data_IF_457606095380
#
_entry.id   IF_457606095380
#
_cell.length_a   1.000
_cell.length_b   1.000
_cell.length_c   1.000
_cell.angle_alpha   90.00
_cell.angle_beta   90.00
_cell.angle_gamma   90.00
#
_symmetry.space_group_name_H-M   'P 1'
#
loop_
_entity.id
_entity.type
_entity.pdbx_description
1 polymer ?
#
# COMPACT_ATOMS: atom_id res chain seq x y z
N UNK A 1 9.29 13.94 2.27
CA UNK A 1 10.45 13.28 0.72
C UNK A 1 8.84 13.08 -0.22
N UNK A 2 8.66 11.93 -0.49
CA UNK A 2 7.84 11.56 -1.53
C UNK A 2 6.21 12.23 -1.16
N UNK A 3 5.68 11.69 0.34
CA UNK A 3 4.52 12.44 0.93
C UNK A 3 4.48 14.17 0.54
N UNK A 4 5.18 14.77 0.08
CA UNK A 4 5.28 16.17 0.17
C UNK A 4 5.03 16.22 -1.22
N UNK A 5 6.17 15.19 -2.26
CA UNK A 5 5.69 15.62 -3.47
C UNK A 5 4.58 14.71 -4.16
N UNK A 6 4.10 14.16 -3.31
CA UNK A 6 2.50 13.68 -3.88
C UNK A 6 1.45 14.87 -3.33
N UNK A 7 1.58 15.51 -2.10
CA UNK A 7 0.73 16.78 -2.11
C UNK A 7 1.16 17.57 -2.78
N UNK A 8 2.29 18.22 -3.06
CA UNK A 8 2.53 18.93 -4.25
C UNK A 8 1.72 18.87 -5.18
N UNK A 9 2.20 17.67 -5.80
CA UNK A 9 0.85 17.41 -7.22
C UNK A 9 -0.62 17.70 -7.09
N UNK A 10 -0.68 16.92 -6.04
CA UNK A 10 -2.33 17.12 -5.53
C UNK A 10 -2.91 18.68 -5.43
N UNK A 11 -2.54 19.18 -4.52
CA UNK A 11 -3.06 20.37 -4.53
C UNK A 11 -2.95 21.04 -5.48
N UNK A 12 -1.67 21.21 -6.94
CA UNK A 12 -1.65 21.95 -7.78
C UNK A 12 -2.24 21.10 -9.03
N UNK A 13 -3.16 20.15 -9.20
CA UNK A 13 -3.10 19.20 -9.92
C UNK A 13 -2.33 19.25 -11.09
N UNK A 14 -1.44 19.07 -10.55
CA UNK A 14 0.14 18.27 -11.51
C UNK A 14 -0.48 16.64 -11.62
N UNK A 15 -0.38 16.08 -12.99
CA UNK A 15 -0.65 15.32 -13.54
C UNK A 15 0.43 13.77 -12.48
N UNK A 16 0.22 12.88 -12.31
CA UNK A 16 1.06 12.41 -10.86
C UNK A 16 0.61 10.77 -11.24
N UNK A 17 1.94 10.39 -11.36
CA UNK A 17 1.59 8.39 -11.76
C UNK A 17 2.34 7.99 -10.64
N UNK A 18 2.23 7.43 -9.24
CA UNK A 18 2.39 6.66 -8.48
C UNK A 18 2.74 4.99 -9.31
N UNK A 19 3.86 4.72 -9.22
CA UNK A 19 4.07 3.35 -9.55
C UNK A 19 4.75 2.12 -8.04
N UNK A 20 4.26 1.04 -8.38
CA UNK A 20 4.46 0.18 -6.93
C UNK A 20 4.63 1.05 -5.27
N UNK A 21 5.49 1.48 -4.96
CA UNK A 21 5.52 2.52 -3.49
C UNK A 21 5.07 3.55 -3.51
N UNK A 22 5.20 3.99 -4.74
CA UNK A 22 4.79 5.83 -5.17
C UNK A 22 2.90 5.71 -5.10
N UNK A 23 2.24 4.24 -5.96
CA UNK A 23 1.08 4.34 -5.22
C UNK A 23 0.50 4.05 -3.65
N UNK A 24 1.75 3.58 -2.57
CA UNK A 24 0.85 3.82 -1.52
C UNK A 24 1.48 4.58 -0.90
N UNK A 25 2.40 5.19 -1.05
CA UNK A 25 2.68 6.70 -0.33
C UNK A 25 1.49 7.90 -1.01
N UNK A 26 1.17 7.46 -2.45
CA UNK A 26 0.06 8.15 -2.46
C UNK A 26 -1.61 8.01 -1.73
N UNK A 27 -1.88 6.66 -1.23
CA UNK A 27 -2.86 6.38 -0.43
C UNK A 27 -2.77 7.04 0.87
N UNK A 28 -1.51 7.01 1.48
CA UNK A 28 -1.07 7.36 2.83
C UNK A 28 -1.60 8.93 3.02
N UNK A 29 -0.83 10.43 1.68
CA UNK A 29 -0.95 10.91 1.94
C UNK A 29 -2.44 11.14 1.44
N UNK A 30 -3.34 11.00 0.94
CA UNK A 30 -4.77 11.40 0.47
C UNK A 30 -5.50 10.84 2.04
N UNK A 31 -5.25 9.42 2.97
CA UNK A 31 -5.54 9.44 4.18
C UNK A 31 -5.08 10.07 5.05
N UNK A 32 -3.91 11.04 5.04
CA UNK A 32 -3.56 12.18 6.02
C UNK A 32 -4.30 13.14 5.71
N UNK A 33 -4.24 13.60 4.65
CA UNK A 33 -4.84 15.08 3.98
C UNK A 33 -6.06 15.64 3.69
N UNK A 34 -6.81 14.28 3.38
CA UNK A 34 -8.56 14.04 2.55
C UNK A 34 -9.28 13.62 3.70
N UNK A 35 -8.92 12.65 4.20
CA UNK A 35 -9.25 11.78 5.04
C UNK A 35 -9.53 12.29 6.43
N UNK A 36 -8.45 12.75 6.91
CA UNK A 36 -8.49 13.31 8.42
C UNK A 36 -7.29 12.34 9.68
N UNK A 37 -6.94 10.63 8.72
CA UNK A 37 -6.20 10.11 9.61
C UNK A 37 -4.84 10.52 9.31
N UNK A 38 -4.27 11.06 10.57
CA UNK A 38 -3.25 11.93 10.92
C UNK A 38 -1.95 10.39 10.89
N UNK A 39 -1.97 9.62 11.77
CA UNK A 39 -1.07 8.61 11.71
C UNK A 39 -1.30 7.17 10.47
N UNK A 40 -2.49 7.81 9.84
CA UNK A 40 -1.91 6.23 8.58
C UNK A 40 -0.89 6.28 7.88
N UNK A 41 -0.22 5.10 8.07
CA UNK A 41 1.21 4.55 7.69
C UNK A 41 0.93 3.06 6.86
N UNK A 42 1.94 2.89 6.49
CA UNK A 42 2.03 1.45 5.87
C UNK A 42 3.03 0.29 7.26
N UNK A 43 2.29 -0.62 7.25
CA UNK A 43 3.17 -1.51 8.28
C UNK A 43 4.48 -1.90 7.72
N UNK A 44 5.11 -1.39 6.58
CA UNK A 44 6.58 -1.72 6.16
C UNK A 44 7.68 -0.44 7.13
N UNK A 45 6.96 0.35 7.39
CA UNK A 45 7.82 1.20 8.70
C UNK A 45 7.42 0.60 10.22
N UNK A 46 6.83 -0.11 10.61
CA UNK A 46 6.73 -0.63 11.95
C UNK A 46 5.22 -0.41 11.73
N UNK A 47 4.79 -0.82 13.37
CA UNK A 47 3.39 -0.99 14.32
C UNK A 47 2.96 0.78 13.81
N UNK A 48 1.44 0.89 13.27
CA UNK A 48 0.68 1.72 13.47
C UNK A 48 -0.63 1.95 13.67
N UNK A 49 -0.96 2.98 14.28
CA UNK A 49 -2.47 2.93 14.52
C UNK A 49 -3.61 2.60 13.54
N UNK A 50 -3.03 3.46 12.80
CA UNK A 50 -3.94 3.75 11.38
C UNK A 50 -3.04 3.03 10.15
N UNK A 51 -2.61 1.72 10.29
CA UNK A 51 -2.20 0.52 9.00
C UNK A 51 -3.02 0.68 7.61
N UNK A 52 -2.87 1.53 6.59
CA UNK A 52 -3.78 2.09 5.26
C UNK A 52 -3.38 1.41 4.10
N UNK A 53 -1.80 0.67 4.52
CA UNK A 53 -1.07 0.15 3.63
C UNK A 53 -0.48 -1.43 4.72
N UNK A 54 -0.75 -2.24 4.12
CA UNK A 54 -0.43 -4.06 4.75
C UNK A 54 0.20 -5.00 4.36
N UNK A 55 0.82 -6.10 4.24
CA UNK A 55 0.94 -7.10 4.25
C UNK A 55 -0.46 -7.76 3.69
N UNK A 56 -0.55 -8.49 2.72
CA UNK A 56 -1.60 -9.56 2.13
C UNK A 56 -1.36 -10.49 2.92
N UNK A 57 -2.14 -10.89 4.59
CA UNK A 57 -1.94 -12.07 4.83
C UNK A 57 -2.80 -13.34 4.06
N UNK A 58 -4.14 -12.81 3.52
CA UNK A 58 -4.65 -13.84 2.93
C UNK A 58 -4.68 -13.85 1.16
N UNK A 59 -4.50 -14.39 0.44
CA UNK A 59 -4.92 -14.70 -1.06
C UNK A 59 -5.30 -15.85 -1.46
N UNK A 60 -5.77 -16.17 -2.56
CA UNK A 60 -7.12 -17.18 -3.18
C UNK A 60 -5.86 -17.30 -4.17
N UNK A 61 -5.12 -18.94 -4.55
CA UNK A 61 -4.28 -19.55 -5.58
C UNK A 61 -5.16 -21.25 -6.03
N UNK A 62 -5.03 -20.89 -7.15
CA UNK A 62 -6.33 -21.82 -7.84
C UNK A 62 -7.61 -21.76 -6.78
N UNK A 63 -8.33 -23.00 -5.88
CA UNK A 63 -9.17 -22.85 -5.75
C UNK A 63 -8.96 -23.18 -4.09
N UNK A 64 -7.63 -22.60 -3.49
CA UNK A 64 -7.24 -22.33 -2.47
C UNK A 64 -6.78 -21.22 -1.85
N UNK A 65 -7.43 -21.23 -0.36
CA UNK A 65 -7.22 -19.56 0.57
C UNK A 65 -5.93 -20.32 0.87
N UNK A 66 -4.86 -19.51 0.64
CA UNK A 66 -3.68 -18.72 1.27
C UNK A 66 -3.99 -17.98 2.61
N UNK A 67 -3.58 -18.55 3.88
CA UNK A 67 -3.55 -17.59 4.77
C UNK A 67 -2.49 -17.35 5.95
N UNK A 68 -1.71 -16.45 6.04
CA UNK A 68 -0.37 -16.32 6.85
C UNK A 68 -0.69 -15.06 8.07
N UNK A 69 -0.07 -15.89 9.38
CA UNK A 69 0.99 -15.24 10.42
C UNK A 69 1.80 -13.79 10.25
N UNK A 70 1.97 -12.98 10.88
CA UNK A 70 3.28 -12.17 10.90
C UNK A 70 4.24 -13.30 11.96
N UNK A 71 3.98 -14.02 12.37
CA UNK A 71 5.23 -14.92 12.88
C UNK A 71 6.06 -16.04 11.39
N UNK A 72 4.90 -16.45 10.45
CA UNK A 72 5.34 -17.61 9.51
C UNK A 72 6.40 -16.89 9.01
N UNK A 73 7.56 -18.28 8.08
CA UNK A 73 8.56 -17.91 8.12
C UNK A 73 8.45 -16.69 6.31
N UNK A 74 9.47 -15.87 6.09
CA UNK A 74 9.23 -15.20 5.30
C UNK A 74 9.28 -15.87 3.76
N UNK A 75 8.89 -17.14 3.57
CA UNK A 75 9.16 -18.36 2.91
C UNK A 75 8.02 -17.27 2.09
N UNK A 76 7.32 -16.74 0.99
CA UNK A 76 6.50 -15.77 0.52
C UNK A 76 7.42 -15.86 -0.74
N UNK A 77 7.12 -16.28 -1.80
CA UNK A 77 7.01 -15.38 -3.01
C UNK A 77 6.30 -14.64 -3.36
N UNK A 78 7.30 -13.29 -3.41
CA UNK A 78 6.53 -11.97 -4.07
C UNK A 78 5.80 -12.19 -4.99
N UNK A 79 4.43 -11.11 -4.62
CA UNK A 79 3.65 -11.44 -6.20
C UNK A 79 4.18 -10.89 -7.33
N UNK A 80 4.72 -11.71 -8.23
CA UNK A 80 5.09 -11.07 -9.08
C UNK A 80 5.26 -12.35 -10.53
N UNK A 81 5.54 -11.44 -11.39
CA UNK A 81 4.66 -12.39 -13.16
C UNK A 81 3.51 -11.60 -13.11
N UNK A 82 3.34 -12.14 -14.13
CA UNK A 82 1.86 -11.77 -15.13
C UNK A 82 0.58 -11.79 -14.30
N UNK A 83 0.20 -10.44 -14.13
CA UNK A 83 -1.24 -11.11 -13.33
C UNK A 83 -2.33 -9.82 -13.93
N UNK A 84 -3.65 -10.62 -14.45
CA UNK A 84 -4.81 -9.81 -15.10
C UNK A 84 -4.94 -8.30 -13.80
N UNK A 85 -5.17 -7.69 -14.47
CA UNK A 85 -6.07 -6.57 -14.21
C UNK A 85 -6.62 -5.95 -14.39
N UNK A 86 -7.81 -5.62 -14.10
CA UNK A 86 -8.71 -5.19 -15.04
C UNK A 86 -9.29 -3.16 -14.22
N UNK A 87 -9.14 -2.24 -15.28
CA UNK A 87 -9.68 -0.79 -14.95
C UNK A 87 -10.96 -0.59 -14.55
#
# INVERSE_FOLDING_TARGET
GMIEAIRFARERNVPYFGICFGMQMAVVEAARNLVGLKDASSTEFGPSKEPVVGLLTEWVRGNEVETRAAGDDLGGTMRLGAYEARL
#
